data_IF_752945718589
#
_entry.id   IF_752945718589
#
_cell.length_a   1.000
_cell.length_b   1.000
_cell.length_c   1.000
_cell.angle_alpha   90.00
_cell.angle_beta   90.00
_cell.angle_gamma   90.00
#
_symmetry.space_group_name_H-M   'P 1'
#
loop_
_entity.id
_entity.type
_entity.pdbx_description
1 polymer ?
#
# COMPACT_ATOMS: atom_id res chain seq x y z
N UNK A 1 16.36 -0.31 -23.95
CA UNK A 1 16.54 -2.13 -22.79
C UNK A 1 15.79 -2.08 -21.53
N UNK A 2 14.40 -2.95 -21.68
CA UNK A 2 13.61 -2.96 -20.38
C UNK A 2 14.03 -3.48 -19.36
N UNK A 3 14.77 -2.62 -18.33
CA UNK A 3 14.47 -2.93 -17.06
C UNK A 3 13.40 -3.84 -16.19
N UNK A 4 13.23 -5.64 -16.90
CA UNK A 4 12.59 -5.89 -16.51
C UNK A 4 12.76 -6.48 -14.68
N UNK A 5 11.87 -5.81 -14.03
CA UNK A 5 11.60 -6.42 -12.55
C UNK A 5 11.33 -7.86 -12.50
N UNK A 6 11.78 -8.83 -11.80
CA UNK A 6 11.09 -9.99 -11.43
C UNK A 6 9.62 -9.34 -11.05
N UNK A 7 9.17 -8.67 -10.73
CA UNK A 7 8.07 -8.23 -10.38
C UNK A 7 7.07 -8.08 -11.82
N UNK A 8 5.56 -8.17 -11.92
CA UNK A 8 4.58 -7.96 -12.93
C UNK A 8 4.19 -6.41 -13.38
N UNK A 9 5.39 -5.56 -12.62
CA UNK A 9 4.42 -3.91 -13.04
C UNK A 9 5.87 -3.61 -13.70
N UNK A 10 5.27 -2.71 -14.90
CA UNK A 10 5.96 -1.76 -15.29
C UNK A 10 6.56 -0.48 -14.25
N UNK A 11 7.59 -0.15 -13.77
CA UNK A 11 7.86 1.24 -12.81
C UNK A 11 7.46 2.13 -13.93
N UNK A 12 7.15 2.54 -14.72
CA UNK A 12 6.39 3.87 -15.89
C UNK A 12 5.04 3.95 -15.15
N UNK A 13 4.99 2.92 -14.76
CA UNK A 13 3.60 3.01 -14.25
C UNK A 13 3.09 3.34 -12.83
N UNK A 14 4.32 3.47 -12.47
CA UNK A 14 3.95 3.90 -11.18
C UNK A 14 5.01 5.59 -10.59
N UNK A 15 3.93 6.75 -10.02
CA UNK A 15 2.59 5.87 -9.30
C UNK A 15 1.58 5.93 -9.97
N UNK A 16 0.77 4.50 -9.75
CA UNK A 16 -1.06 4.96 -10.35
C UNK A 16 -1.83 4.59 -9.22
N UNK A 17 -2.76 5.94 -9.20
CA UNK A 17 -4.32 5.41 -8.49
C UNK A 17 -5.65 5.25 -9.57
N UNK A 18 -5.65 3.91 -8.93
CA UNK A 18 -7.24 3.78 -9.79
C UNK A 18 -8.42 4.13 -9.16
N UNK A 19 -8.45 4.36 -8.25
CA UNK A 19 -9.19 4.49 -6.72
C UNK A 19 -8.87 5.25 -5.86
N UNK A 20 -9.63 6.60 -5.66
CA UNK A 20 -8.97 7.57 -4.56
C UNK A 20 -8.72 7.30 -3.14
N UNK A 21 -7.98 7.20 -2.86
CA UNK A 21 -7.45 6.20 -1.01
C UNK A 21 -8.07 6.84 -0.05
N UNK A 22 -8.62 6.38 1.03
CA UNK A 22 -9.06 5.09 0.68
C UNK A 22 -9.87 4.23 0.04
N UNK A 23 -9.71 3.34 -0.52
CA UNK A 23 -10.59 2.77 -1.30
C UNK A 23 -11.46 1.79 -0.61
N UNK A 24 -12.50 1.06 -1.71
CA UNK A 24 -13.63 0.43 -0.80
C UNK A 24 -13.44 -0.78 0.15
N UNK A 25 -12.04 -1.67 -0.13
CA UNK A 25 -11.71 -2.38 0.44
C UNK A 25 -10.98 -2.21 1.33
N UNK A 26 -10.11 -0.96 1.40
CA UNK A 26 -9.22 -0.33 2.49
C UNK A 26 -10.05 0.03 3.35
N UNK A 27 -11.24 0.73 3.51
CA UNK A 27 -12.58 1.05 4.14
C UNK A 27 -13.29 -0.03 4.75
N UNK A 28 -13.64 -1.42 4.54
CA UNK A 28 -13.88 -2.11 4.82
C UNK A 28 -13.06 -2.50 6.02
N UNK A 29 -12.01 -2.95 5.35
CA UNK A 29 -10.84 -3.79 6.35
C UNK A 29 -10.57 -2.57 7.75
N UNK A 30 -10.30 -1.03 6.67
CA UNK A 30 -10.06 -0.39 8.70
C UNK A 30 -11.57 0.00 9.41
N UNK A 31 -12.61 -0.55 9.23
CA UNK A 31 -14.08 -0.21 9.73
C UNK A 31 -14.10 -1.62 10.57
N UNK A 32 -13.25 -2.91 10.12
CA UNK A 32 -13.05 -3.85 11.53
C UNK A 32 -11.80 -3.91 11.67
N UNK A 33 -11.18 -3.27 11.79
CA UNK A 33 -9.68 -2.72 12.63
C UNK A 33 -10.44 -2.03 13.80
N UNK A 34 -10.60 -0.99 13.24
CA UNK A 34 -11.45 -0.34 14.51
C UNK A 34 -12.65 -0.99 15.37
N UNK A 35 -13.18 -1.86 15.00
CA UNK A 35 -13.76 -2.19 16.09
C UNK A 35 -13.21 -3.77 16.94
N UNK A 36 -11.76 -3.91 16.71
CA UNK A 36 -11.49 -5.19 16.85
C UNK A 36 -10.71 -4.95 17.87
N UNK A 37 -9.68 -3.77 17.25
CA UNK A 37 -8.19 -3.78 17.90
C UNK A 37 -8.02 -1.96 19.10
N UNK A 38 -7.65 -2.18 20.08
CA UNK A 38 -7.54 -1.37 20.77
C UNK A 38 -7.37 -0.27 20.05
N UNK A 39 -7.80 0.73 20.61
CA UNK A 39 -8.24 2.39 20.23
C UNK A 39 -6.97 3.54 20.20
N UNK A 40 -6.05 2.62 21.46
CA UNK A 40 -4.81 3.52 21.85
C UNK A 40 -3.63 3.28 20.40
N UNK A 41 -3.55 1.97 19.81
CA UNK A 41 -2.98 1.32 18.91
C UNK A 41 -3.19 2.31 17.57
N UNK A 42 -3.03 3.88 17.31
CA UNK A 42 -3.55 4.86 16.34
C UNK A 42 -3.12 4.19 15.09
N UNK A 43 -3.83 4.07 13.45
CA UNK A 43 -2.96 3.98 12.62
C UNK A 43 -2.90 5.28 11.84
N UNK A 44 -1.68 5.86 11.74
CA UNK A 44 -1.68 6.96 11.25
C UNK A 44 -1.77 7.12 9.91
N UNK A 45 -2.29 6.27 8.97
CA UNK A 45 -3.00 6.04 7.46
C UNK A 45 -3.83 5.11 7.45
N UNK A 46 -5.19 5.18 6.70
CA UNK A 46 -6.17 4.29 6.31
C UNK A 46 -5.47 3.90 5.37
N UNK A 47 -4.10 3.13 4.94
CA UNK A 47 -3.40 2.61 4.01
C UNK A 47 -3.85 0.96 4.18
N UNK A 48 -4.08 0.25 3.58
CA UNK A 48 -4.20 -1.23 3.59
C UNK A 48 -3.12 -2.31 2.47
N UNK A 49 -2.02 -2.44 2.57
CA UNK A 49 -0.86 -3.08 1.93
C UNK A 49 -1.30 -4.33 1.54
N UNK A 50 -1.63 -4.72 0.03
CA UNK A 50 -1.59 -6.10 -0.39
C UNK A 50 -0.07 -6.68 -0.17
N UNK A 51 0.75 -6.26 -1.06
CA UNK A 51 2.07 -6.49 -1.00
C UNK A 51 3.02 -5.41 -1.13
N UNK A 52 4.09 -5.52 -1.62
CA UNK A 52 5.11 -4.65 -1.64
C UNK A 52 6.76 -5.13 -2.37
N UNK A 53 6.95 -4.61 -3.49
CA UNK A 53 8.68 -4.96 -3.46
C UNK A 53 9.29 -3.57 -4.49
N UNK A 54 10.70 -4.13 -4.10
CA UNK A 54 11.32 -2.98 -4.24
C UNK A 54 10.74 -1.60 -3.49
N UNK A 55 10.92 -0.05 -4.25
CA UNK A 55 10.48 0.85 -3.72
C UNK A 55 9.18 1.30 -3.78
N UNK A 56 8.14 0.33 -4.02
CA UNK A 56 6.69 0.24 -4.35
C UNK A 56 5.47 -0.60 -3.41
N UNK A 57 4.73 -0.10 -2.93
CA UNK A 57 3.61 -0.92 -2.32
C UNK A 57 2.26 -0.68 -3.49
N UNK A 58 1.68 -1.74 -3.24
CA UNK A 58 0.49 -2.05 -3.64
C UNK A 58 -0.65 -2.27 -2.75
N UNK A 59 -1.78 -1.18 -2.75
CA UNK A 59 -2.65 -1.45 -2.13
C UNK A 59 -4.06 -2.47 -2.49
N UNK A 60 -5.20 -2.71 -1.03
CA UNK A 60 -5.93 -3.91 -1.46
C UNK A 60 -7.09 -3.38 -2.81
N UNK A 61 -7.12 -2.57 -3.02
CA UNK A 61 -7.56 -1.43 -3.86
C UNK A 61 -6.77 -1.77 -5.44
N UNK A 62 -5.46 -1.91 -5.17
CA UNK A 62 -4.97 -2.12 -6.90
C UNK A 62 -4.05 -0.76 -6.76
N UNK A 63 -4.03 0.52 -5.69
CA UNK A 63 -3.22 1.63 -6.38
C UNK A 63 -1.83 1.17 -6.15
N UNK A 64 -0.96 1.61 -6.79
CA UNK A 64 0.59 1.63 -6.30
C UNK A 64 1.30 2.80 -6.18
N UNK A 65 1.82 2.74 -5.02
CA UNK A 65 2.89 4.07 -4.08
C UNK A 65 4.27 3.65 -4.18
N UNK A 66 4.64 4.90 -4.28
CA UNK A 66 6.10 4.90 -3.98
C UNK A 66 6.10 4.68 -2.45
N UNK A 67 6.71 3.99 -2.16
CA UNK A 67 7.36 3.85 -0.50
C UNK A 67 8.60 4.47 -0.10
N UNK A 68 8.31 5.83 0.61
CA UNK A 68 9.39 6.00 1.31
C UNK A 68 9.35 6.07 2.58
N UNK A 69 8.66 5.32 3.38
CA UNK A 69 8.85 4.79 4.66
C UNK A 69 9.61 3.76 4.94
N UNK A 70 9.52 2.43 3.93
CA UNK A 70 10.59 1.29 4.00
C UNK A 70 10.47 0.99 5.28
N UNK A 71 9.04 0.65 6.06
CA UNK A 71 8.47 0.47 7.18
C UNK A 71 9.12 0.45 8.31
N UNK A 72 9.58 1.66 8.59
CA UNK A 72 10.44 2.42 9.48
C UNK A 72 12.22 1.60 9.53
N UNK A 73 12.79 1.88 7.79
CA UNK A 73 13.85 1.32 7.84
C UNK A 73 14.08 -0.21 7.64
N UNK A 74 13.01 -0.96 7.91
CA UNK A 74 13.28 -2.66 7.78
C UNK A 74 13.21 -3.04 6.52
N UNK A 75 12.62 -2.41 5.45
CA UNK A 75 13.06 -3.00 4.43
C UNK A 75 13.64 -2.27 3.11
N UNK A 76 15.03 -1.83 3.54
CA UNK A 76 16.34 -1.67 3.11
C UNK A 76 17.04 -2.72 1.76
#
# INVERSE_FOLDING_TARGET
MSLRWYWPIDVKDVPKIVVEPPGPKAQEIVKVDESLVMQSFGRWYPLVIRRGYGPVVEDVDGNLYIDFNSGIAVMN
#
